data_IF_743497989034
#
_entry.id   IF_743497989034
#
_cell.length_a   1.000
_cell.length_b   1.000
_cell.length_c   1.000
_cell.angle_alpha   90.00
_cell.angle_beta   90.00
_cell.angle_gamma   90.00
#
_symmetry.space_group_name_H-M   'P 1'
#
loop_
_entity.id
_entity.type
_entity.pdbx_description
1 polymer ?
#
# COMPACT_ATOMS: atom_id res chain seq x y z
N UNK A 1 -16.53 4.65 -18.41
CA UNK A 1 -16.86 5.81 -17.33
C UNK A 1 -17.67 6.70 -17.54
N UNK A 2 -17.28 8.12 -17.79
CA UNK A 2 -17.17 9.13 -18.28
C UNK A 2 -18.41 9.11 -19.37
N UNK A 3 -18.29 8.68 -20.50
CA UNK A 3 -19.01 8.22 -21.37
C UNK A 3 -20.60 7.86 -21.30
N UNK A 4 -20.74 7.11 -20.38
CA UNK A 4 -21.65 6.52 -19.59
C UNK A 4 -22.60 6.88 -18.63
N UNK A 5 -22.09 7.50 -18.19
CA UNK A 5 -22.66 8.60 -17.08
C UNK A 5 -22.89 7.80 -15.10
N UNK A 6 -21.72 6.89 -15.45
CA UNK A 6 -21.60 5.20 -14.09
C UNK A 6 -20.67 6.61 -13.66
N UNK A 7 -21.45 5.79 -12.19
CA UNK A 7 -20.99 6.30 -10.58
C UNK A 7 -19.72 6.29 -10.27
N UNK A 8 -19.35 4.73 -10.58
CA UNK A 8 -18.33 3.95 -9.81
C UNK A 8 -17.71 2.96 -11.08
N UNK A 9 -16.76 2.97 -11.31
CA UNK A 9 -15.88 1.83 -12.35
C UNK A 9 -15.36 1.01 -11.38
N UNK A 10 -15.76 -0.68 -11.35
CA UNK A 10 -14.95 -1.67 -10.56
C UNK A 10 -13.78 -2.77 -11.53
N UNK A 11 -12.85 -2.71 -11.16
CA UNK A 11 -12.41 -3.63 -12.29
C UNK A 11 -11.32 -4.62 -11.05
N UNK A 12 -11.61 -5.94 -11.26
CA UNK A 12 -11.02 -7.49 -10.55
C UNK A 12 -9.82 -8.01 -11.27
N UNK A 13 -9.04 -8.82 -10.69
CA UNK A 13 -8.26 -9.20 -11.69
C UNK A 13 -8.62 -10.53 -11.91
N UNK A 14 -8.57 -11.35 -12.88
CA UNK A 14 -8.94 -12.91 -13.07
C UNK A 14 -9.28 -13.98 -11.84
N UNK A 15 -8.62 -14.17 -10.74
CA UNK A 15 -8.52 -14.83 -9.91
C UNK A 15 -9.51 -13.66 -8.57
N UNK A 16 -10.22 -12.91 -9.00
CA UNK A 16 -11.03 -12.05 -8.09
C UNK A 16 -10.52 -11.36 -6.61
N UNK A 17 -8.76 -11.55 -6.76
CA UNK A 17 -8.43 -11.80 -5.04
C UNK A 17 -7.86 -10.04 -5.14
N UNK A 18 -8.09 -9.43 -5.82
CA UNK A 18 -7.60 -7.74 -6.34
C UNK A 18 -8.66 -7.13 -6.84
N UNK A 19 -8.69 -5.50 -6.48
CA UNK A 19 -9.70 -4.47 -6.71
C UNK A 19 -9.32 -3.37 -7.11
N UNK A 20 -9.40 -2.69 -7.63
CA UNK A 20 -9.30 -1.68 -8.33
C UNK A 20 -10.85 -0.74 -8.33
N UNK A 21 -10.81 1.34 -7.72
CA UNK A 21 -11.88 1.75 -8.56
C UNK A 21 -11.15 2.70 -9.81
N UNK A 22 -12.40 3.50 -9.80
CA UNK A 22 -12.40 4.31 -10.84
C UNK A 22 -13.26 5.55 -10.42
N UNK A 23 -13.07 6.10 -10.46
CA UNK A 23 -13.85 7.64 -9.64
C UNK A 23 -14.72 7.92 -11.29
N UNK A 24 -16.41 8.30 -10.85
CA UNK A 24 -17.47 8.98 -11.80
C UNK A 24 -16.64 10.47 -12.97
N UNK A 25 -15.89 10.70 -12.36
CA UNK A 25 -15.23 11.91 -12.99
C UNK A 25 -13.81 11.41 -14.49
N UNK A 26 -13.92 9.80 -14.21
CA UNK A 26 -12.45 8.84 -14.94
C UNK A 26 -11.27 8.62 -13.82
N UNK A 27 -11.10 9.27 -12.90
CA UNK A 27 -9.61 9.31 -12.57
C UNK A 27 -9.30 7.92 -11.83
N UNK A 28 -8.31 7.48 -11.95
CA UNK A 28 -8.30 6.21 -11.16
C UNK A 28 -8.47 6.37 -9.05
N UNK A 29 -8.97 5.55 -8.37
CA UNK A 29 -9.12 5.73 -7.06
C UNK A 29 -7.49 5.11 -6.55
N UNK A 30 -6.74 4.47 -7.20
CA UNK A 30 -5.85 3.99 -6.85
C UNK A 30 -6.05 2.70 -6.20
N UNK A 31 -5.07 1.99 -6.69
CA UNK A 31 -5.42 0.44 -5.54
C UNK A 31 -4.57 0.32 -4.70
N UNK A 32 -3.61 1.14 -4.27
CA UNK A 32 -3.36 1.65 -3.01
C UNK A 32 -4.45 1.58 -1.76
N UNK A 33 -5.31 2.58 -2.13
CA UNK A 33 -6.24 3.54 -1.55
C UNK A 33 -7.70 2.47 -1.59
N UNK A 34 -7.95 1.31 -2.40
CA UNK A 34 -9.03 0.28 -2.34
C UNK A 34 -8.65 -0.23 -0.72
N UNK A 35 -7.63 -0.87 0.10
CA UNK A 35 -7.83 -0.95 1.18
C UNK A 35 -7.62 -0.02 2.18
N UNK A 36 -7.15 1.05 1.91
CA UNK A 36 -7.84 2.38 3.00
C UNK A 36 -9.11 2.73 2.93
N UNK A 37 -9.51 3.04 1.85
CA UNK A 37 -11.17 3.13 1.73
C UNK A 37 -11.91 1.96 2.91
N UNK A 38 -12.16 0.99 2.70
CA UNK A 38 -12.55 0.01 3.45
C UNK A 38 -11.99 -0.38 4.55
N UNK A 39 -10.57 0.41 4.86
CA UNK A 39 -10.16 0.15 6.30
C UNK A 39 -11.18 1.02 6.85
N UNK A 40 -11.46 2.62 6.88
CA UNK A 40 -11.67 3.60 6.80
C UNK A 40 -13.33 3.29 7.27
N UNK A 41 -13.64 2.83 6.45
CA UNK A 41 -15.53 2.41 6.90
C UNK A 41 -15.78 1.11 8.12
N UNK A 42 -14.51 0.09 7.97
CA UNK A 42 -14.31 -1.15 8.96
C UNK A 42 -14.23 -0.68 10.62
N UNK A 43 -13.05 -0.26 10.28
CA UNK A 43 -12.52 0.90 11.82
C UNK A 43 -13.66 1.55 12.71
N UNK A 44 -14.77 2.30 11.50
CA UNK A 44 -15.40 3.16 12.24
C UNK A 44 -16.74 2.27 12.71
N UNK A 45 -16.43 1.12 12.92
CA UNK A 45 -17.86 0.20 13.01
C UNK A 45 -17.10 -0.88 14.03
N UNK A 46 -15.51 -1.24 13.82
CA UNK A 46 -15.59 -2.15 14.54
C UNK A 46 -13.70 -2.16 14.95
N UNK A 47 -13.74 -1.10 15.79
CA UNK A 47 -12.45 -0.64 16.39
C UNK A 47 -11.70 -2.50 16.43
N UNK A 48 -10.22 -1.75 16.33
CA UNK A 48 -9.20 -3.13 16.26
C UNK A 48 -7.70 -2.96 15.25
N UNK A 49 -7.07 -3.57 15.24
CA UNK A 49 -5.60 -3.83 14.99
C UNK A 49 -5.68 -4.04 13.28
N UNK A 50 -5.52 -2.96 12.46
CA UNK A 50 -5.37 -2.98 10.94
C UNK A 50 -3.82 -3.68 10.03
N UNK A 51 -3.59 -4.26 9.23
CA UNK A 51 -2.39 -5.14 8.68
C UNK A 51 -2.83 -4.79 7.37
N UNK A 52 -1.55 -4.35 7.24
CA UNK A 52 -0.67 -4.31 5.83
C UNK A 52 0.34 -4.53 5.52
N UNK A 53 1.22 -4.80 4.11
CA UNK A 53 2.16 -5.23 4.54
C UNK A 53 3.16 -4.24 3.98
N UNK A 54 4.96 -4.51 4.25
CA UNK A 54 5.44 -3.37 4.30
C UNK A 54 5.37 -2.29 3.05
N UNK A 55 5.31 -3.02 2.06
CA UNK A 55 5.51 -2.08 0.97
C UNK A 55 3.91 -1.12 0.10
N UNK A 56 2.99 -1.25 1.25
CA UNK A 56 2.21 -0.72 1.03
C UNK A 56 1.58 1.01 1.44
N UNK A 57 0.97 1.28 1.13
CA UNK A 57 0.91 3.27 1.45
C UNK A 57 0.57 2.94 3.20
N UNK A 58 1.69 3.78 3.56
CA UNK A 58 1.20 4.20 5.04
C UNK A 58 -0.48 5.27 5.18
N UNK A 59 -0.67 5.44 4.56
CA UNK A 59 -2.33 6.16 4.86
C UNK A 59 -3.28 5.04 5.16
N UNK A 60 -3.12 3.79 5.15
CA UNK A 60 -4.01 2.67 6.39
C UNK A 60 -3.40 2.83 7.86
N UNK A 61 -2.25 3.23 7.86
CA UNK A 61 -1.34 3.43 9.01
C UNK A 61 -2.12 4.63 9.88
N UNK A 62 -1.90 5.56 8.71
CA UNK A 62 -2.88 7.28 9.43
C UNK A 62 -4.47 6.78 9.65
N UNK A 63 -5.01 6.03 8.80
CA UNK A 63 -6.54 6.17 8.81
C UNK A 63 -6.78 4.88 10.37
N UNK A 64 -5.79 3.92 10.94
CA UNK A 64 -5.99 3.46 11.46
C UNK A 64 -5.79 4.31 13.26
N UNK A 65 -4.50 5.45 12.66
CA UNK A 65 -4.71 6.07 14.00
C UNK A 65 -5.72 7.22 14.06
N UNK A 66 -6.43 7.67 13.26
CA UNK A 66 -7.21 8.37 13.18
C UNK A 66 -8.45 7.68 14.04
N UNK A 67 -8.49 6.49 13.75
CA UNK A 67 -9.61 5.83 14.60
C UNK A 67 -9.40 5.62 15.95
N UNK A 68 -8.11 5.75 16.61
CA UNK A 68 -7.43 5.11 17.41
C UNK A 68 -6.76 3.82 17.78
N UNK A 69 -6.43 3.11 15.99
CA UNK A 69 -6.41 1.74 16.29
C UNK A 69 -5.12 1.74 16.05
N UNK A 70 -4.47 0.44 16.44
CA UNK A 70 -2.97 0.03 16.05
C UNK A 70 -3.17 -0.36 14.71
N UNK A 71 -1.82 -0.14 13.88
CA UNK A 71 -1.60 -0.58 13.09
C UNK A 71 -0.61 -1.33 13.23
N UNK A 72 -0.44 -2.90 12.38
CA UNK A 72 0.77 -3.62 12.58
C UNK A 72 1.23 -4.03 11.03
N UNK A 73 2.76 -3.43 10.44
CA UNK A 73 3.18 -3.90 9.45
C UNK A 73 3.26 -5.30 9.26
N UNK A 74 3.49 -6.17 8.05
CA UNK A 74 4.08 -7.16 7.80
C UNK A 74 4.89 -7.44 6.50
N UNK A 75 5.51 -8.41 6.07
CA UNK A 75 6.05 -8.83 5.05
C UNK A 75 5.14 -9.18 4.06
N UNK A 76 5.86 -8.90 2.86
CA UNK A 76 4.87 -8.98 1.90
C UNK A 76 4.67 -10.44 1.11
N UNK A 77 3.18 -10.60 1.28
CA UNK A 77 2.63 -11.67 0.65
C UNK A 77 1.22 -11.98 1.40
N UNK A 78 0.56 -12.35 0.88
CA UNK A 78 -1.04 -12.89 1.52
C UNK A 78 -0.93 -13.70 2.67
N UNK A 79 -0.30 -14.53 2.90
CA UNK A 79 0.46 -15.46 4.13
C UNK A 79 0.90 -14.45 4.66
N UNK A 80 1.25 -13.88 4.70
CA UNK A 80 2.14 -13.00 5.84
C UNK A 80 1.34 -11.99 6.63
N UNK A 81 0.55 -12.07 5.62
CA UNK A 81 -0.74 -10.32 6.35
C UNK A 81 -1.68 -11.77 7.13
N UNK A 82 -2.25 -12.25 6.44
CA UNK A 82 -3.01 -13.41 7.14
C UNK A 82 -2.37 -13.93 8.66
N UNK A 83 -1.24 -14.26 8.62
CA UNK A 83 -0.48 -14.66 9.96
C UNK A 83 -0.32 -13.24 10.90
N UNK A 84 0.22 -12.53 10.44
CA UNK A 84 -0.13 -11.11 11.11
C UNK A 84 -1.33 -10.74 11.88
N UNK A 85 -2.49 -10.54 10.83
CA UNK A 85 -4.10 -10.70 11.76
C UNK A 85 -4.33 -11.65 12.67
N UNK A 86 -3.96 -13.03 11.88
CA UNK A 86 -4.43 -13.85 13.24
C UNK A 86 -3.29 -13.33 14.54
N UNK A 87 -2.37 -13.24 14.81
CA UNK A 87 -1.10 -13.22 15.58
C UNK A 87 -1.77 -11.63 16.62
N UNK A 88 -2.43 -10.92 16.02
CA UNK A 88 -2.68 -9.63 16.69
C UNK A 88 -4.38 -9.23 16.71
N UNK A 89 -5.11 -10.32 16.09
CA UNK A 89 -6.31 -10.09 15.98
C UNK A 89 -7.35 -9.18 15.10
N UNK A 90 -6.38 -9.28 14.10
CA UNK A 90 -6.57 -7.31 13.35
C UNK A 90 -8.20 -8.02 12.60
N UNK A 91 -8.89 -7.04 12.47
CA UNK A 91 -10.17 -6.77 12.02
C UNK A 91 -10.51 -6.76 10.70
N UNK A 92 -9.12 -5.76 9.94
CA UNK A 92 -8.93 -5.54 8.54
C UNK A 92 -7.66 -5.81 8.38
N UNK A 93 -7.53 -6.33 6.76
CA UNK A 93 -5.70 -6.23 6.35
C UNK A 93 -6.07 -6.21 5.20
N UNK A 94 -4.44 -6.47 4.20
CA UNK A 94 -4.44 -6.69 2.71
C UNK A 94 -3.56 -6.51 2.19
N UNK A 95 -3.37 -6.05 1.39
CA UNK A 95 -1.96 -5.37 0.20
C UNK A 95 -2.23 -4.45 -0.35
N UNK A 96 -1.66 -3.18 -0.75
CA UNK A 96 -1.49 -2.25 -1.45
C UNK A 96 -1.65 -2.37 -2.86
N UNK A 97 -2.24 -3.54 -3.58
CA UNK A 97 -2.21 -4.63 -4.85
C UNK A 97 -3.79 -4.27 -4.72
N UNK A 98 -4.46 -3.77 -3.82
CA UNK A 98 -6.39 -3.77 -3.88
C UNK A 98 -6.70 -5.09 -3.30
N UNK A 99 -5.48 -6.08 -2.92
CA UNK A 99 -5.88 -7.05 -2.08
C UNK A 99 -6.47 -6.30 -0.28
N UNK A 100 -7.94 -7.06 -0.30
CA UNK A 100 -8.49 -6.43 0.72
C UNK A 100 -8.69 -8.13 1.20
N UNK A 101 -8.64 -8.20 2.73
CA UNK A 101 -8.95 -9.81 3.93
C UNK A 101 -9.66 -8.78 5.24
N UNK A 102 -10.73 -9.47 5.12
CA UNK A 102 -11.64 -9.42 6.27
C UNK A 102 -12.04 -10.62 6.91
N UNK A 103 -11.61 -10.98 8.03
CA UNK A 103 -11.62 -11.88 9.28
C UNK A 103 -12.73 -12.26 9.40
N UNK A 104 -13.68 -11.57 9.03
CA UNK A 104 -15.12 -11.97 9.85
C UNK A 104 -15.70 -12.96 8.65
N UNK A 105 -15.57 -13.00 7.25
CA UNK A 105 -15.84 -13.46 6.11
C UNK A 105 -14.85 -14.71 6.15
N UNK A 106 -13.20 -14.92 5.59
CA UNK A 106 -12.36 -15.44 5.51
C UNK A 106 -11.11 -14.89 5.70
N UNK A 107 -9.86 -15.53 5.86
CA UNK A 107 -8.59 -15.04 5.96
C UNK A 107 -7.93 -15.48 4.32
N UNK A 108 -8.70 -14.15 3.77
CA UNK A 108 -7.94 -14.50 1.75
C UNK A 108 -8.30 -13.01 1.45
N UNK A 109 -7.27 -12.46 0.17
CA UNK A 109 -7.94 -11.31 -0.34
C UNK A 109 -9.12 -11.76 -1.09
N UNK A 110 -10.61 -10.85 -1.05
CA UNK A 110 -11.31 -11.19 -1.80
C UNK A 110 -11.80 -9.52 -2.31
N UNK A 111 -12.15 -9.71 -3.17
CA UNK A 111 -12.35 -8.54 -4.05
C UNK A 111 -13.78 -8.36 -3.98
N UNK A 112 -14.64 -8.93 -3.79
CA UNK A 112 -16.22 -9.25 -4.04
C UNK A 112 -16.58 -8.56 -2.35
N UNK A 113 -16.05 -8.87 -1.49
CA UNK A 113 -16.19 -8.24 -0.33
C UNK A 113 -15.26 -6.78 0.14
N UNK A 114 -14.09 -6.05 -0.66
CA UNK A 114 -13.84 -5.18 -0.51
C UNK A 114 -15.08 -4.46 -1.31
N UNK A 115 -15.29 -5.19 -2.43
CA UNK A 115 -16.73 -3.78 -3.51
C UNK A 115 -17.64 -4.04 -2.32
N UNK A 116 -18.60 -4.65 -1.70
CA UNK A 116 -19.48 -4.69 -0.96
C UNK A 116 -19.12 -4.26 0.57
N UNK A 117 -17.64 -3.49 0.96
CA UNK A 117 -17.65 -2.74 2.27
C UNK A 117 -17.24 -1.29 1.60
N UNK A 118 -16.74 -1.10 0.14
CA UNK A 118 -16.30 0.39 -0.48
C UNK A 118 -18.09 0.57 -0.83
N UNK A 119 -18.91 0.22 -1.16
CA UNK A 119 -20.13 0.88 -1.45
C UNK A 119 -20.91 1.02 -0.62
N UNK A 120 -20.46 0.08 0.78
CA UNK A 120 -21.58 0.59 1.84
C UNK A 120 -20.92 2.01 3.16
N UNK A 121 -19.52 1.97 2.42
CA UNK A 121 -18.95 3.40 2.61
C UNK A 121 -19.53 5.02 1.69
N UNK A 122 -19.60 4.65 0.61
CA UNK A 122 -19.93 5.38 -0.44
C UNK A 122 -21.24 6.15 0.65
N UNK A 123 -22.38 4.89 0.43
CA UNK A 123 -23.60 4.87 0.54
C UNK A 123 -23.72 5.98 2.53
N UNK A 124 -23.13 5.23 3.16
CA UNK A 124 -22.99 6.06 4.55
C UNK A 124 -22.45 7.28 4.70
N UNK A 125 -21.60 7.78 3.66
CA UNK A 125 -20.77 8.70 3.69
C UNK A 125 -21.63 9.95 2.87
N UNK A 126 -22.83 9.44 1.89
CA UNK A 126 -23.76 9.66 0.66
C UNK A 126 -22.51 11.03 -0.20
N UNK A 127 -21.39 10.29 -0.15
CA UNK A 127 -20.48 11.22 -1.11
C UNK A 127 -20.05 10.18 -2.63
N UNK A 128 -19.44 11.04 -3.57
CA UNK A 128 -19.26 10.68 -4.89
C UNK A 128 -18.18 9.63 -4.54
N UNK A 129 -17.19 9.17 -5.32
CA UNK A 129 -16.09 8.08 -5.48
C UNK A 129 -15.20 9.54 -4.98
N UNK A 130 -14.89 10.04 -5.93
CA UNK A 130 -13.80 11.58 -5.88
C UNK A 130 -13.73 12.28 -5.08
N UNK A 131 -14.80 12.47 -4.20
CA UNK A 131 -15.39 13.07 -2.96
C UNK A 131 -14.54 12.20 -1.90
N UNK A 132 -14.74 10.93 -1.60
CA UNK A 132 -14.59 9.95 -0.92
C UNK A 132 -12.97 9.81 -0.37
N UNK A 133 -12.07 9.88 -1.89
CA UNK A 133 -10.94 9.51 -2.37
C UNK A 133 -10.14 11.44 -1.35
N UNK A 134 -10.88 12.31 -1.27
CA UNK A 134 -9.97 13.63 -0.40
C UNK A 134 -10.61 13.30 0.65
N UNK A 135 -11.08 12.59 1.28
CA UNK A 135 -11.08 12.40 2.90
C UNK A 135 -9.86 11.95 3.26
N UNK A 136 -9.44 11.04 2.37
CA UNK A 136 -8.47 10.20 3.09
C UNK A 136 -6.95 10.67 2.85
N UNK A 137 -6.39 10.03 3.78
CA UNK A 137 -4.78 10.81 4.07
C UNK A 137 -4.40 10.68 2.49
N UNK A 138 -3.48 12.12 2.14
CA UNK A 138 -2.93 11.93 1.07
C UNK A 138 -1.46 11.43 1.27
N UNK A 139 -1.48 10.28 0.07
CA UNK A 139 0.03 10.04 -0.01
C UNK A 139 -0.14 9.36 -1.60
N UNK A 140 1.22 9.49 -2.03
CA UNK A 140 1.81 9.50 -3.39
C UNK A 140 3.05 7.84 -3.36
N UNK A 141 2.41 6.97 -4.42
CA UNK A 141 3.48 6.16 -4.27
C UNK A 141 4.13 5.91 -5.76
N UNK A 142 5.77 6.08 -5.61
CA UNK A 142 6.20 5.71 -7.11
C UNK A 142 7.16 4.65 -7.42
N UNK A 143 6.77 3.72 -7.75
CA UNK A 143 7.18 2.61 -8.04
C UNK A 143 7.98 1.67 -9.05
N UNK A 144 9.08 1.49 -8.95
CA UNK A 144 10.26 1.46 -9.84
C UNK A 144 10.64 0.35 -9.47
N UNK A 145 11.83 0.25 -10.96
CA UNK A 145 12.81 -1.46 -10.67
C UNK A 145 13.99 -1.25 -11.45
N UNK A 146 14.95 -2.03 -10.94
CA UNK A 146 16.06 -1.75 -11.46
C UNK A 146 16.87 -3.21 -11.70
N UNK A 147 16.91 -3.62 -12.96
CA UNK A 147 17.73 -4.61 -13.67
C UNK A 147 19.01 -4.92 -12.62
N UNK A 148 19.50 -6.24 -12.15
CA UNK A 148 20.37 -6.24 -12.30
C UNK A 148 21.05 -7.69 -12.92
N UNK A 149 22.67 -8.01 -12.28
CA UNK A 149 23.23 -8.93 -13.17
C UNK A 149 23.28 -10.73 -12.27
N UNK A 150 23.18 -10.29 -10.92
CA UNK A 150 23.15 -11.51 -9.64
C UNK A 150 22.17 -11.24 -9.00
N UNK A 151 22.16 -11.54 -7.75
CA UNK A 151 20.91 -11.71 -6.62
C UNK A 151 22.68 -11.13 -5.71
N UNK A 152 23.59 -11.41 -5.96
CA UNK A 152 24.93 -10.62 -5.21
C UNK A 152 25.05 -9.14 -5.67
N UNK A 153 25.07 -8.77 -6.74
CA UNK A 153 24.67 -7.28 -6.98
C UNK A 153 23.40 -6.55 -6.62
N UNK A 154 22.67 -7.34 -6.49
CA UNK A 154 21.38 -6.90 -5.69
C UNK A 154 21.83 -6.69 -4.47
N UNK A 155 22.25 -7.51 -3.34
CA UNK A 155 22.76 -7.88 -1.95
C UNK A 155 23.70 -6.46 -2.10
N UNK A 156 24.79 -6.27 -2.63
CA UNK A 156 25.43 -5.19 -2.51
C UNK A 156 25.30 -3.99 -3.17
N UNK A 157 24.68 -3.76 -3.63
CA UNK A 157 23.52 -2.48 -3.74
C UNK A 157 22.99 -1.90 -2.89
N UNK A 158 22.02 -3.30 -2.17
CA UNK A 158 21.20 -2.53 -1.14
C UNK A 158 22.22 -2.39 0.11
N UNK A 159 23.00 -2.89 0.17
CA UNK A 159 23.66 -2.47 1.39
C UNK A 159 24.43 -1.28 1.40
N UNK A 160 24.94 -0.65 0.05
CA UNK A 160 24.97 0.25 -0.35
C UNK A 160 24.63 1.66 0.14
N UNK A 161 23.50 1.27 -0.18
CA UNK A 161 22.45 2.23 0.17
C UNK A 161 22.02 1.94 1.93
N UNK A 162 21.75 1.39 2.19
CA UNK A 162 22.08 0.89 3.49
C UNK A 162 23.15 1.65 4.37
N UNK A 163 24.06 1.78 4.33
CA UNK A 163 25.34 2.62 4.94
C UNK A 163 25.07 3.98 4.56
N UNK A 164 24.77 4.61 3.08
CA UNK A 164 23.93 6.14 3.08
C UNK A 164 23.44 6.57 3.56
N UNK A 165 22.38 5.65 4.19
CA UNK A 165 21.18 6.42 4.95
C UNK A 165 21.11 5.64 6.60
N UNK A 166 23.10 5.58 7.34
CA UNK A 166 22.57 4.57 7.91
C UNK A 166 22.17 5.64 9.51
N UNK A 167 21.91 6.68 9.50
CA UNK A 167 21.64 7.95 10.63
C UNK A 167 20.10 8.00 10.11
N UNK A 168 19.42 7.04 9.34
CA UNK A 168 17.99 7.23 9.59
C UNK A 168 17.26 6.09 9.80
N UNK A 169 16.22 5.55 9.99
CA UNK A 169 15.71 4.53 10.79
C UNK A 169 15.37 3.71 9.74
N UNK A 170 15.98 2.12 9.92
CA UNK A 170 16.08 1.37 9.03
C UNK A 170 14.60 0.28 9.11
N UNK A 171 14.46 -0.15 8.28
CA UNK A 171 13.77 -1.36 8.85
C UNK A 171 13.74 -2.69 7.75
N UNK A 172 14.48 -3.76 8.05
CA UNK A 172 15.05 -4.68 7.54
C UNK A 172 13.89 -6.19 7.44
N UNK A 173 12.89 -5.75 7.76
CA UNK A 173 11.68 -7.05 7.75
C UNK A 173 11.54 -7.35 6.24
N UNK A 174 11.83 -6.98 5.23
CA UNK A 174 11.58 -7.28 3.90
C UNK A 174 12.09 -6.71 2.74
N UNK A 175 13.74 -6.77 2.83
CA UNK A 175 14.59 -6.13 2.00
C UNK A 175 14.90 -4.84 3.10
N UNK A 176 14.77 -3.88 2.18
CA UNK A 176 15.29 -2.45 3.12
C UNK A 176 14.46 -1.14 2.98
N UNK A 177 13.68 -1.40 4.55
CA UNK A 177 12.89 0.12 4.12
C UNK A 177 13.42 1.79 5.04
N UNK A 178 13.28 2.50 4.40
CA UNK A 178 13.89 3.37 5.57
C UNK A 178 12.89 4.60 5.00
N UNK A 179 12.46 4.99 6.79
CA UNK A 179 11.98 5.68 6.74
C UNK A 179 12.24 7.52 7.31
N UNK A 180 11.84 8.11 7.09
CA UNK A 180 11.98 9.93 7.09
C UNK A 180 10.98 10.21 8.14
N UNK A 181 11.24 9.92 9.58
CA UNK A 181 9.85 10.51 10.51
C UNK A 181 9.91 11.63 10.46
N UNK A 182 10.71 12.61 9.45
CA UNK A 182 9.80 14.63 9.62
C UNK A 182 9.15 14.48 8.73
N UNK A 183 8.92 13.96 7.87
CA UNK A 183 8.16 14.36 6.51
C UNK A 183 6.88 13.14 6.54
N UNK A 184 7.46 11.97 6.84
CA UNK A 184 6.52 10.75 6.98
C UNK A 184 6.72 9.70 5.53
N UNK A 185 7.83 10.32 4.63
CA UNK A 185 8.11 9.50 3.69
C UNK A 185 9.09 8.37 4.04
N UNK A 186 8.83 7.69 2.62
CA UNK A 186 9.70 6.39 3.30
C UNK A 186 10.02 5.88 1.62
N UNK A 187 11.20 4.76 1.74
CA UNK A 187 11.07 4.01 0.71
C UNK A 187 11.46 2.97 1.03
N UNK A 188 11.06 1.69 0.30
CA UNK A 188 11.54 0.02 -0.06
C UNK A 188 12.46 -0.13 -0.84
N UNK A 189 13.29 -1.09 -0.99
CA UNK A 189 13.97 -1.72 -1.72
C UNK A 189 14.00 -3.37 -1.45
N UNK A 190 13.63 -3.55 -2.43
CA UNK A 190 13.37 -5.71 -2.37
C UNK A 190 13.58 -5.92 -3.28
N UNK A 191 14.43 -6.91 -3.52
CA UNK A 191 14.73 -8.13 -4.78
C UNK A 191 13.68 -8.87 -4.58
N UNK A 192 13.49 -9.21 -6.30
CA UNK A 192 12.62 -10.19 -6.65
C UNK A 192 12.92 -12.16 -6.85
N UNK A 193 12.31 -12.28 -5.93
CA UNK A 193 12.57 -14.10 -5.80
C UNK A 193 12.31 -14.55 -6.92
N UNK A 194 11.96 -14.55 -8.45
CA UNK A 194 11.85 -14.51 -9.62
C UNK A 194 12.39 -14.00 -10.72
N UNK A 195 12.68 -12.81 -10.59
CA UNK A 195 13.49 -12.03 -11.90
C UNK A 195 14.77 -11.35 -11.25
N UNK A 196 15.29 -11.01 -11.70
CA UNK A 196 16.78 -10.85 -11.56
C UNK A 196 16.58 -9.15 -11.62
N UNK A 197 15.90 -8.29 -10.50
CA UNK A 197 15.73 -7.10 -10.66
C UNK A 197 15.68 -6.84 -9.02
N UNK A 198 15.84 -5.24 -8.88
CA UNK A 198 15.32 -4.38 -7.37
C UNK A 198 14.14 -4.06 -7.51
N UNK A 199 13.06 -4.49 -6.64
CA UNK A 199 11.76 -3.26 -6.64
C UNK A 199 12.11 -1.97 -5.78
N UNK A 200 11.85 -0.94 -6.28
CA UNK A 200 11.68 0.45 -5.28
C UNK A 200 10.73 1.28 -5.78
N UNK A 201 10.06 0.76 -4.55
CA UNK A 201 8.94 1.63 -4.11
C UNK A 201 9.12 3.00 -3.08
N UNK A 202 8.88 4.10 -3.23
CA UNK A 202 8.96 5.62 -2.75
C UNK A 202 7.33 6.53 -2.35
N UNK A 203 7.15 6.64 -1.38
CA UNK A 203 6.13 7.21 -0.98
C UNK A 203 6.63 8.61 -0.21
N UNK A 204 5.43 9.42 -0.96
CA UNK A 204 5.73 11.24 -0.81
C UNK A 204 4.59 11.83 -0.30
N UNK A 205 4.02 13.04 0.24
CA UNK A 205 2.89 13.71 -0.05
C UNK A 205 2.54 14.23 -1.78
N UNK A 206 3.54 14.46 -2.06
CA UNK A 206 3.04 14.53 -3.84
C UNK A 206 3.98 13.48 -4.55
N UNK A 207 3.41 13.42 -6.24
CA UNK A 207 3.77 12.47 -7.10
C UNK A 207 5.31 12.64 -7.11
N UNK A 208 5.10 14.44 -7.39
CA UNK A 208 7.06 14.67 -7.56
C UNK A 208 8.25 14.64 -6.63
N UNK A 209 7.42 14.66 -5.37
CA UNK A 209 8.41 14.45 -4.33
C UNK A 209 8.67 12.72 -4.03
N UNK A 210 7.54 11.82 -4.31
CA UNK A 210 7.75 10.55 -4.24
C UNK A 210 8.82 9.60 -5.93
N UNK A 211 8.56 10.33 -6.85
CA UNK A 211 9.34 10.32 -7.73
C UNK A 211 10.99 10.76 -7.48
N UNK A 212 10.91 11.70 -7.13
CA UNK A 212 12.19 12.69 -6.18
C UNK A 212 12.93 11.62 -6.00
N UNK A 213 12.57 11.54 -4.60
CA UNK A 213 13.06 10.38 -3.98
C UNK A 213 13.43 8.82 -4.42
N UNK A 214 12.38 8.28 -5.24
CA UNK A 214 12.91 7.17 -6.27
C UNK A 214 13.67 7.49 -7.15
N UNK A 215 13.92 8.75 -7.68
CA UNK A 215 15.45 8.72 -7.97
C UNK A 215 16.44 8.96 -7.97
N UNK A 216 16.43 9.39 -6.71
CA UNK A 216 18.00 9.96 -5.72
C UNK A 216 18.60 8.05 -5.47
N UNK A 217 17.79 7.37 -5.07
CA UNK A 217 17.65 6.37 -4.29
C UNK A 217 18.33 5.16 -5.71
N UNK A 218 17.51 5.55 -7.34
CA UNK A 218 17.88 4.73 -8.40
C UNK A 218 19.50 5.37 -8.90
N UNK A 219 19.87 6.30 -8.46
CA UNK A 219 21.18 7.26 -8.73
C UNK A 219 21.81 6.49 -7.52
N UNK A 220 21.78 6.59 -6.81
CA UNK A 220 22.74 5.61 -5.26
C UNK A 220 23.13 4.07 -5.65
N UNK A 221 21.93 3.42 -6.05
CA UNK A 221 21.56 1.94 -6.57
C UNK A 221 23.09 2.00 -7.86
N UNK A 222 23.13 2.62 -8.86
CA UNK A 222 23.95 3.34 -10.05
C UNK A 222 25.04 3.29 -10.07
N UNK A 223 26.01 3.63 -8.83
CA UNK A 223 27.08 4.11 -8.30
C UNK A 223 27.17 5.60 -9.00
N UNK A 224 26.43 6.42 -9.00
CA UNK A 224 26.17 7.97 -9.46
C UNK A 224 26.63 8.52 -8.20
#
# INVERSE_FOLDING_TARGET
MVRSGADLGISVDPDVDRLAFICEDGEPFVEEYTLVAVADYVLGRKPGPAVSNISSSRALADVAAAHGCPYEPCKVGEVNATTKMRETGAVIGGEGNGGVIVPDLHYGRDALIGIALFLSHLAHKKMKVSELKKTLPEWHVSKNKLSVSSQEEAEKAISKVALHYADRKLNRMDGLRVDFEESGQWFILRRSNTEPIIRIYAEARSEKQADTLAQEVLSILAGN
#
